data_IF_613066027788
#
_entry.id   IF_613066027788
#
_cell.length_a   1.000
_cell.length_b   1.000
_cell.length_c   1.000
_cell.angle_alpha   90.00
_cell.angle_beta   90.00
_cell.angle_gamma   90.00
#
_symmetry.space_group_name_H-M   'P 1'
#
loop_
_entity.id
_entity.type
_entity.pdbx_description
1 polymer ?
#
# COMPACT_ATOMS: atom_id res chain seq x y z
N UNK A 1 20.53 7.54 10.61
CA UNK A 1 19.47 6.39 11.03
C UNK A 1 18.14 6.99 10.63
N UNK A 2 17.52 6.80 9.39
CA UNK A 2 16.15 7.10 9.27
C UNK A 2 15.15 6.88 9.99
N UNK A 3 14.70 7.30 11.11
CA UNK A 3 13.28 7.07 11.59
C UNK A 3 12.32 7.61 11.13
N UNK A 4 11.69 6.45 9.93
CA UNK A 4 10.36 6.55 9.74
C UNK A 4 9.64 5.97 10.46
N UNK A 5 8.84 6.92 11.45
CA UNK A 5 7.34 6.03 12.08
C UNK A 5 6.18 6.28 11.40
N UNK A 6 5.17 5.39 12.19
CA UNK A 6 4.21 4.84 11.57
C UNK A 6 3.17 5.96 11.31
N UNK A 7 3.33 7.19 10.68
CA UNK A 7 2.70 8.45 10.48
C UNK A 7 0.96 8.05 9.80
N UNK A 8 0.01 7.85 10.77
CA UNK A 8 -1.95 7.30 10.77
C UNK A 8 -2.32 8.63 9.77
N UNK A 9 -2.38 8.79 8.90
CA UNK A 9 -2.43 9.88 8.53
C UNK A 9 -4.40 9.83 7.68
N UNK A 10 -5.23 10.39 8.47
CA UNK A 10 -6.86 10.26 8.04
C UNK A 10 -7.12 12.14 7.34
N UNK A 11 -6.68 12.16 6.09
CA UNK A 11 -7.53 13.21 5.54
C UNK A 11 -8.44 12.93 4.57
N UNK A 12 -9.24 13.87 4.83
CA UNK A 12 -10.44 14.01 3.94
C UNK A 12 -10.52 15.16 3.42
N UNK A 13 -11.43 15.10 2.65
CA UNK A 13 -11.82 16.13 1.69
C UNK A 13 -13.34 17.08 2.28
N UNK A 14 -13.59 18.18 2.55
CA UNK A 14 -14.99 18.63 3.29
C UNK A 14 -15.88 18.53 2.37
N UNK A 15 -15.59 19.04 0.64
CA UNK A 15 -16.65 19.20 -0.48
C UNK A 15 -16.40 17.62 -0.66
N UNK A 16 -15.64 16.98 -0.96
CA UNK A 16 -15.40 16.00 -1.35
C UNK A 16 -15.55 14.35 -0.46
N UNK A 17 -16.71 14.35 0.43
CA UNK A 17 -16.44 13.12 1.82
C UNK A 17 -16.10 11.69 0.68
N UNK A 18 -16.76 11.68 -0.69
CA UNK A 18 -16.87 10.02 -1.06
C UNK A 18 -15.29 9.70 -1.81
N UNK A 19 -14.90 11.25 -2.23
CA UNK A 19 -13.46 10.70 -2.69
C UNK A 19 -12.43 9.75 -2.11
N UNK A 20 -11.87 8.81 -3.19
CA UNK A 20 -10.71 8.11 -2.18
C UNK A 20 -9.62 8.03 -3.24
N UNK A 21 -8.99 8.36 -2.97
CA UNK A 21 -7.71 8.45 -3.58
C UNK A 21 -6.68 7.11 -4.21
N UNK A 22 -7.24 6.07 -3.35
CA UNK A 22 -6.75 4.59 -3.83
C UNK A 22 -7.46 4.16 -5.25
N UNK A 23 -8.83 4.72 -4.73
CA UNK A 23 -9.89 3.86 -6.06
C UNK A 23 -9.76 4.80 -7.02
N UNK A 24 -10.15 5.91 -7.42
CA UNK A 24 -10.51 6.74 -7.84
C UNK A 24 -9.69 7.69 -9.00
N UNK A 25 -8.50 7.86 -8.20
CA UNK A 25 -7.18 7.86 -8.94
C UNK A 25 -7.08 9.98 -9.28
N UNK A 26 -6.92 10.50 -10.00
CA UNK A 26 -6.87 11.61 -10.47
C UNK A 26 -8.24 11.93 -11.25
N UNK A 27 -8.95 10.54 -11.91
CA UNK A 27 -10.15 10.84 -12.41
C UNK A 27 -11.06 10.81 -11.63
N UNK A 28 -11.87 10.95 -10.62
CA UNK A 28 -12.02 11.01 -9.90
C UNK A 28 -12.77 12.66 -8.81
N UNK A 29 -11.41 13.34 -9.27
CA UNK A 29 -11.17 14.57 -9.07
C UNK A 29 -12.41 15.41 -9.28
N UNK A 30 -13.03 15.95 -8.62
CA UNK A 30 -14.29 16.84 -9.26
C UNK A 30 -13.91 18.16 -9.22
N UNK A 31 -14.18 19.12 -10.41
CA UNK A 31 -13.52 20.28 -10.58
C UNK A 31 -12.51 20.51 -10.76
N UNK A 32 -11.47 19.71 -10.34
CA UNK A 32 -10.27 20.54 -10.02
C UNK A 32 -9.91 20.80 -8.69
N UNK A 33 -10.34 20.21 -7.65
CA UNK A 33 -10.34 20.18 -5.97
C UNK A 33 -9.05 19.78 -5.52
N UNK A 34 -8.35 21.05 -5.24
CA UNK A 34 -6.62 21.14 -4.96
C UNK A 34 -6.50 20.51 -3.52
N UNK A 35 -7.93 20.38 -2.68
CA UNK A 35 -7.70 19.61 -1.20
C UNK A 35 -7.64 18.42 -1.64
N UNK A 36 -8.42 17.69 -2.64
CA UNK A 36 -8.58 16.45 -3.45
C UNK A 36 -6.95 16.28 -4.38
N UNK A 37 -6.30 17.04 -4.74
CA UNK A 37 -5.37 16.83 -5.50
C UNK A 37 -4.35 16.49 -4.42
N UNK A 38 -3.76 16.62 -3.38
CA UNK A 38 -2.87 17.36 -2.17
C UNK A 38 -3.27 15.53 -1.60
N UNK A 39 -4.36 15.33 -1.58
CA UNK A 39 -4.94 13.83 -0.92
C UNK A 39 -4.55 13.17 -1.57
N UNK A 40 -4.58 13.18 -3.13
CA UNK A 40 -3.78 11.96 -4.05
C UNK A 40 -2.44 12.06 -4.03
N UNK A 41 -1.33 13.11 -3.88
CA UNK A 41 0.15 13.32 -3.59
C UNK A 41 0.34 12.74 -2.29
N UNK A 42 -0.50 13.08 -1.33
CA UNK A 42 -0.16 12.04 -0.12
C UNK A 42 -0.16 11.10 -0.24
N UNK A 43 -1.03 10.29 -1.08
CA UNK A 43 -1.56 9.27 -1.22
C UNK A 43 -0.40 7.99 -2.23
N UNK A 44 0.06 9.05 -3.15
CA UNK A 44 0.96 8.15 -4.28
C UNK A 44 2.10 8.35 -3.30
N UNK A 45 2.56 9.38 -3.26
CA UNK A 45 3.63 10.01 -1.84
C UNK A 45 4.27 8.25 -0.80
N UNK A 46 3.01 8.10 -0.12
CA UNK A 46 3.10 6.96 0.31
C UNK A 46 3.60 5.60 0.21
N UNK A 47 2.46 5.34 -1.37
CA UNK A 47 3.10 4.17 -2.00
C UNK A 47 4.17 3.57 -2.62
N UNK A 48 4.92 5.33 -3.10
CA UNK A 48 6.32 5.36 -3.54
C UNK A 48 7.08 5.17 -2.32
N UNK A 49 6.61 5.54 -1.05
CA UNK A 49 8.05 5.43 0.22
C UNK A 49 7.55 3.82 0.51
N UNK A 50 6.43 2.91 0.91
CA UNK A 50 6.57 2.08 1.09
C UNK A 50 7.24 1.05 0.22
N UNK A 51 6.91 0.99 -1.59
CA UNK A 51 7.70 0.69 -2.41
C UNK A 51 9.38 0.50 -2.39
N UNK A 52 9.77 1.70 -2.20
CA UNK A 52 11.10 2.16 -1.80
C UNK A 52 11.47 1.50 -0.63
N UNK A 53 10.56 1.01 0.47
CA UNK A 53 10.99 0.73 1.95
C UNK A 53 11.35 -1.07 1.28
N UNK A 54 10.16 -1.61 0.49
CA UNK A 54 10.69 -2.92 0.19
C UNK A 54 11.53 -3.44 -0.76
N UNK A 55 11.55 -2.49 -2.27
CA UNK A 55 12.73 -2.91 -2.70
C UNK A 55 14.13 -2.55 -2.21
N UNK A 56 14.05 -1.32 -1.00
CA UNK A 56 15.95 -1.89 -0.18
C UNK A 56 15.74 -2.87 0.64
N UNK A 57 14.68 -2.98 1.18
CA UNK A 57 14.52 -4.29 2.28
C UNK A 57 14.58 -6.43 1.68
N UNK A 58 13.98 -5.81 0.26
CA UNK A 58 14.65 -6.78 -0.39
C UNK A 58 16.15 -7.02 -0.33
N UNK A 59 16.87 -8.08 0.67
CA UNK A 59 18.14 -7.80 0.66
C UNK A 59 18.45 -8.62 -0.72
N UNK A 60 19.60 -7.75 -1.62
CA UNK A 60 19.63 -8.75 -2.91
C UNK A 60 20.67 -9.71 -2.22
N UNK A 61 20.03 -10.85 -2.60
CA UNK A 61 20.69 -12.15 -1.79
C UNK A 61 20.16 -13.07 -0.74
N UNK A 62 18.64 -12.53 -0.74
CA UNK A 62 17.71 -13.22 0.32
C UNK A 62 16.79 -14.33 -0.37
N UNK A 63 17.63 -15.33 -0.57
CA UNK A 63 16.81 -17.14 -1.08
C UNK A 63 15.78 -16.82 -0.74
N UNK A 64 14.36 -17.03 -1.47
CA UNK A 64 13.04 -17.44 -0.98
C UNK A 64 12.94 -18.85 -0.29
N UNK A 65 12.88 -18.36 1.11
CA UNK A 65 12.75 -19.68 2.32
C UNK A 65 11.30 -20.56 1.72
N UNK A 66 11.68 -21.40 1.24
CA UNK A 66 10.77 -22.39 1.03
C UNK A 66 10.86 -22.69 2.12
N UNK A 67 9.35 -22.81 2.48
CA UNK A 67 8.42 -23.14 3.49
C UNK A 67 8.37 -24.80 2.77
N UNK A 68 8.25 -25.77 3.83
CA UNK A 68 8.04 -26.99 3.12
C UNK A 68 6.69 -27.55 3.15
N UNK A 69 6.23 -27.29 1.75
CA UNK A 69 4.38 -28.08 1.77
C UNK A 69 3.94 -29.19 2.45
N UNK A 70 4.10 -29.68 3.74
CA UNK A 70 3.68 -30.42 4.14
C UNK A 70 2.09 -31.25 3.87
N UNK A 71 2.33 -32.25 2.68
CA UNK A 71 1.62 -33.16 2.20
C UNK A 71 0.62 -33.72 2.78
N UNK A 72 -0.70 -33.04 3.21
CA UNK A 72 -1.63 -33.63 3.87
C UNK A 72 -2.90 -33.84 3.11
N UNK A 73 -2.33 -35.37 2.38
CA UNK A 73 -3.00 -36.00 1.94
C UNK A 73 -3.40 -37.46 3.03
N UNK A 74 -4.27 -37.65 3.57
CA UNK A 74 -4.34 -38.13 4.93
C UNK A 74 -5.16 -39.52 3.36
N UNK A 75 -4.28 -40.59 3.37
CA UNK A 75 -4.74 -41.83 2.86
C UNK A 75 -6.11 -42.53 3.63
N UNK A 76 -7.83 -42.35 3.09
CA UNK A 76 -8.96 -42.78 3.41
C UNK A 76 -9.45 -44.37 2.95
N UNK A 77 -7.93 -44.82 3.56
CA UNK A 77 -8.78 -46.64 3.28
C UNK A 77 -8.64 -47.39 4.84
N UNK A 78 -10.18 -46.94 5.32
CA UNK A 78 -10.37 -48.46 6.19
C UNK A 78 -11.90 -48.37 5.93
#
# INVERSE_FOLDING_TARGET
MLRIGSVRWRGRCSKHSAYNPHLDGLGGIRGGCRRCEMLLGVYEAHQKLVRLMREFGTREGAKPSQSPVENRQLSLLD
#
